data_IF_411744530566
#
_entry.id   IF_411744530566
#
_cell.length_a   1.000
_cell.length_b   1.000
_cell.length_c   1.000
_cell.angle_alpha   90.00
_cell.angle_beta   90.00
_cell.angle_gamma   90.00
#
_symmetry.space_group_name_H-M   'P 1'
#
loop_
_entity.id
_entity.type
_entity.pdbx_description
1 polymer ?
#
# COMPACT_ATOMS: atom_id res chain seq x y z
N UNK A 1 11.94 16.11 4.82
CA UNK A 1 10.84 15.41 4.80
C UNK A 1 9.57 15.67 5.06
N UNK A 2 8.62 15.63 3.67
CA UNK A 2 7.43 16.00 3.45
C UNK A 2 6.48 15.87 4.26
N UNK A 3 6.01 16.62 6.17
CA UNK A 3 5.11 15.96 6.90
C UNK A 3 3.78 16.56 6.17
N UNK A 4 3.27 15.81 5.96
CA UNK A 4 1.60 15.58 5.95
C UNK A 4 1.17 15.93 4.57
N UNK A 5 1.90 16.30 3.43
CA UNK A 5 1.64 16.33 1.99
C UNK A 5 1.09 14.70 1.47
N UNK A 6 -0.20 14.79 0.82
CA UNK A 6 0.06 13.86 -0.55
C UNK A 6 0.71 14.26 -1.18
N UNK A 7 1.83 13.35 -1.83
CA UNK A 7 2.70 13.64 -2.83
C UNK A 7 2.20 13.31 -4.37
N UNK A 8 1.31 12.13 -3.99
CA UNK A 8 0.92 11.61 -5.25
C UNK A 8 0.27 12.34 -6.08
N UNK A 9 -0.36 11.61 -7.44
CA UNK A 9 -0.86 12.49 -8.33
C UNK A 9 -2.29 13.22 -8.12
N UNK A 10 -2.69 12.92 -7.47
CA UNK A 10 -4.30 13.25 -7.19
C UNK A 10 -3.94 14.45 -6.50
N UNK A 11 -2.90 14.92 -5.78
CA UNK A 11 -2.99 16.78 -4.99
C UNK A 11 -2.21 17.27 -6.79
N UNK A 12 -3.18 18.34 -6.48
CA UNK A 12 -3.40 18.90 -7.71
C UNK A 12 -1.43 19.92 -7.78
N UNK A 13 -1.65 20.39 -6.71
CA UNK A 13 -0.26 21.53 -6.50
C UNK A 13 0.95 20.49 -6.49
N UNK A 14 0.91 19.13 -5.65
CA UNK A 14 2.40 17.91 -5.75
C UNK A 14 2.32 17.26 -6.96
N UNK A 15 1.28 17.50 -8.28
CA UNK A 15 1.06 17.05 -9.86
C UNK A 15 1.90 18.11 -10.37
N UNK A 16 1.60 19.15 -9.99
CA UNK A 16 1.78 20.90 -10.62
C UNK A 16 3.48 20.38 -10.56
N UNK A 17 3.58 20.60 -9.07
CA UNK A 17 5.47 20.81 -8.58
C UNK A 17 6.06 19.79 -8.54
N UNK A 18 5.57 18.30 -9.51
CA UNK A 18 6.51 17.20 -9.89
C UNK A 18 6.54 17.60 -11.39
N UNK A 19 5.77 17.64 -12.37
CA UNK A 19 5.32 18.00 -13.66
C UNK A 19 6.50 19.09 -14.02
N UNK A 20 6.50 19.62 -13.18
CA UNK A 20 7.34 21.23 -13.13
C UNK A 20 8.84 20.91 -12.92
N UNK A 21 9.52 19.93 -11.50
CA UNK A 21 10.92 18.96 -11.60
C UNK A 21 10.73 18.15 -12.57
N UNK A 22 9.94 17.35 -13.14
CA UNK A 22 10.45 16.40 -14.50
C UNK A 22 11.05 17.25 -15.33
N UNK A 23 10.01 18.16 -16.46
CA UNK A 23 10.46 18.95 -17.01
C UNK A 23 12.15 19.83 -17.28
N UNK A 24 12.12 20.15 -15.52
CA UNK A 24 13.10 21.11 -15.52
C UNK A 24 14.71 19.83 -15.32
N UNK A 25 14.16 18.31 -14.66
CA UNK A 25 15.19 17.48 -15.12
C UNK A 25 15.29 17.11 -16.80
N UNK A 26 14.21 16.88 -17.08
CA UNK A 26 14.77 17.22 -18.90
C UNK A 26 15.67 17.81 -19.32
N UNK A 27 15.06 19.52 -19.21
CA UNK A 27 15.93 20.24 -19.49
C UNK A 27 17.51 20.80 -19.05
N UNK A 28 17.37 19.91 -18.20
CA UNK A 28 18.99 19.45 -17.41
C UNK A 28 19.40 18.71 -17.79
N UNK A 29 19.13 17.50 -18.39
CA UNK A 29 19.90 16.73 -19.05
C UNK A 29 20.11 16.78 -20.36
N UNK A 30 20.04 17.28 -21.45
CA UNK A 30 19.66 18.51 -22.44
C UNK A 30 21.03 19.35 -22.08
N UNK A 31 20.77 19.95 -21.38
CA UNK A 31 21.70 20.79 -20.74
C UNK A 31 23.15 20.47 -20.83
N UNK A 32 23.14 18.87 -19.77
CA UNK A 32 24.16 18.58 -19.41
C UNK A 32 25.00 17.98 -21.12
N UNK A 33 24.26 17.61 -22.01
CA UNK A 33 24.43 16.43 -22.90
C UNK A 33 25.17 17.66 -23.98
N UNK A 34 24.68 18.95 -24.19
CA UNK A 34 25.36 19.91 -24.62
C UNK A 34 26.49 20.24 -24.26
N UNK A 35 26.68 20.40 -22.69
CA UNK A 35 28.05 20.70 -22.13
C UNK A 35 29.18 19.77 -22.40
N UNK A 36 28.77 18.34 -22.26
CA UNK A 36 29.68 17.39 -22.70
C UNK A 36 29.96 17.68 -24.34
N UNK A 37 29.31 17.94 -24.87
CA UNK A 37 29.28 18.09 -26.39
C UNK A 37 30.65 18.74 -26.61
N UNK A 38 30.43 19.99 -25.68
CA UNK A 38 31.09 21.48 -26.10
C UNK A 38 32.51 21.25 -24.78
N UNK A 39 32.81 19.78 -24.91
CA UNK A 39 34.01 19.57 -24.52
C UNK A 39 34.52 19.52 -22.71
N UNK A 40 32.95 19.80 -22.55
CA UNK A 40 33.02 20.33 -20.75
C UNK A 40 33.25 21.49 -20.29
N UNK A 41 33.48 22.66 -20.80
CA UNK A 41 34.37 23.54 -20.65
C UNK A 41 33.44 24.81 -19.76
N UNK A 42 33.80 25.31 -18.61
CA UNK A 42 33.28 26.13 -17.68
C UNK A 42 32.38 25.30 -16.74
N UNK A 43 31.43 26.11 -16.57
CA UNK A 43 30.80 25.80 -15.09
C UNK A 43 29.52 24.67 -15.40
N UNK A 44 29.30 22.96 -14.71
CA UNK A 44 28.56 22.41 -15.18
C UNK A 44 26.84 22.50 -14.87
N UNK A 45 25.84 22.82 -15.75
CA UNK A 45 24.50 22.94 -15.71
C UNK A 45 24.14 23.03 -14.28
N UNK A 46 23.60 23.50 -13.40
CA UNK A 46 22.80 23.36 -12.23
C UNK A 46 21.68 22.48 -11.90
N UNK A 47 21.89 22.06 -11.15
CA UNK A 47 20.69 20.38 -10.75
C UNK A 47 19.39 20.89 -10.50
N UNK A 48 18.65 20.96 -10.81
CA UNK A 48 17.10 21.21 -10.38
C UNK A 48 16.72 21.34 -8.93
N UNK A 49 16.52 22.47 -8.58
CA UNK A 49 16.53 21.50 -7.12
C UNK A 49 15.07 20.70 -7.30
N UNK A 50 14.88 19.70 -5.63
CA UNK A 50 14.04 18.84 -5.63
C UNK A 50 12.97 19.93 -5.19
N UNK A 51 11.73 19.85 -5.44
CA UNK A 51 10.23 20.32 -4.92
C UNK A 51 10.13 19.88 -3.21
N UNK A 52 9.98 21.14 -2.82
CA UNK A 52 9.35 20.99 -1.03
C UNK A 52 7.96 21.46 -1.62
N UNK A 53 7.14 20.20 -0.93
CA UNK A 53 5.81 20.02 -0.72
C UNK A 53 5.24 20.20 0.35
N UNK A 54 4.80 21.57 0.43
CA UNK A 54 4.02 22.07 1.97
C UNK A 54 2.60 22.18 1.37
N UNK A 55 1.79 21.33 2.89
CA UNK A 55 0.33 21.19 2.67
C UNK A 55 -0.41 23.12 2.94
N UNK A 56 -1.78 22.81 2.04
CA UNK A 56 -1.87 24.57 2.10
C UNK A 56 -3.40 23.97 2.38
N UNK A 57 -4.01 24.77 2.84
CA UNK A 57 -5.59 24.58 3.47
C UNK A 57 -6.92 24.73 2.06
N UNK A 58 -7.26 23.76 3.04
CA UNK A 58 -8.84 23.11 1.35
C UNK A 58 -7.70 22.37 0.28
N UNK A 59 -6.93 21.46 0.57
CA UNK A 59 -5.60 20.85 -0.24
C UNK A 59 -6.32 19.38 0.59
N UNK A 60 -6.16 18.37 -0.16
CA UNK A 60 -6.58 17.35 1.56
C UNK A 60 -5.41 16.49 1.30
N UNK A 61 -5.22 16.33 2.84
CA UNK A 61 -4.26 15.83 3.07
C UNK A 61 -4.00 13.80 2.55
N UNK A 62 -5.09 13.69 2.45
CA UNK A 62 -5.09 12.35 1.55
C UNK A 62 -6.02 12.47 0.62
N UNK A 63 -5.73 12.46 -1.07
CA UNK A 63 -6.92 12.72 -2.10
C UNK A 63 -7.94 11.60 -2.03
N UNK A 64 -9.02 11.75 -2.94
CA UNK A 64 -9.94 10.36 -3.12
C UNK A 64 -9.27 9.29 -3.58
N UNK A 65 -8.22 9.54 -4.06
CA UNK A 65 -7.37 8.04 -4.99
C UNK A 65 -6.85 7.32 -3.60
N UNK A 66 -6.37 8.12 -3.07
CA UNK A 66 -5.16 7.54 -1.77
C UNK A 66 -6.86 6.87 -0.96
N UNK A 67 -7.58 7.38 -0.71
CA UNK A 67 -8.57 6.58 -0.33
C UNK A 67 -8.97 5.63 -0.87
N UNK A 68 -9.80 5.48 -1.86
CA UNK A 68 -10.47 4.37 -2.66
C UNK A 68 -8.61 3.25 -2.68
N UNK A 69 -7.49 3.75 -3.00
CA UNK A 69 -6.33 2.77 -2.54
C UNK A 69 -6.62 2.17 -1.18
N UNK A 70 -6.53 2.83 -0.23
CA UNK A 70 -6.39 2.56 1.13
C UNK A 70 -7.84 1.71 1.78
N UNK A 71 -8.78 2.09 0.84
CA UNK A 71 -10.48 1.00 0.93
C UNK A 71 -9.70 -0.41 0.30
N UNK A 72 -9.71 0.00 -1.01
CA UNK A 72 -9.01 -1.49 -1.69
C UNK A 72 -8.23 -2.55 -0.97
N UNK A 73 -6.96 -1.96 -0.70
CA UNK A 73 -5.50 -2.60 0.22
C UNK A 73 -6.23 -3.21 1.11
N UNK A 74 -7.25 -2.49 2.60
CA UNK A 74 -7.69 -2.80 3.55
C UNK A 74 -8.56 -4.27 3.53
N UNK A 75 -9.56 -4.18 2.20
CA UNK A 75 -10.35 -5.31 1.90
C UNK A 75 -9.38 -6.50 1.43
N UNK A 76 -8.26 -6.21 0.84
CA UNK A 76 -7.49 -7.23 0.12
C UNK A 76 -7.00 -7.95 0.93
N UNK A 77 -6.46 -7.46 2.69
CA UNK A 77 -5.69 -7.98 3.57
C UNK A 77 -6.77 -8.65 4.00
N UNK A 78 -8.19 -8.61 4.13
CA UNK A 78 -8.68 -8.96 5.34
C UNK A 78 -8.59 -10.27 3.87
N UNK A 79 -9.33 -10.52 2.57
CA UNK A 79 -9.84 -11.51 2.39
C UNK A 79 -8.47 -12.80 1.48
N UNK A 80 -7.45 -12.08 1.65
CA UNK A 80 -5.96 -12.74 2.05
C UNK A 80 -5.68 -13.43 3.05
N UNK A 81 -5.71 -12.18 3.90
CA UNK A 81 -5.76 -13.14 5.34
C UNK A 81 -6.80 -14.10 5.46
N UNK A 82 -8.05 -13.86 5.38
CA UNK A 82 -9.03 -15.17 5.28
C UNK A 82 -8.73 -16.66 4.30
N UNK A 83 -8.05 -16.11 3.17
CA UNK A 83 -7.62 -17.58 2.26
C UNK A 83 -6.05 -18.20 2.79
N UNK A 84 -5.21 -17.63 3.97
CA UNK A 84 -4.55 -18.18 4.19
C UNK A 84 -5.16 -18.74 5.83
N UNK A 85 -5.75 -18.16 6.28
CA UNK A 85 -6.22 -18.70 7.57
C UNK A 85 -7.47 -19.90 7.19
N UNK A 86 -7.59 -19.82 5.90
CA UNK A 86 -8.47 -21.29 5.61
C UNK A 86 -7.26 -22.72 5.02
N UNK A 87 -5.92 -21.82 4.47
CA UNK A 87 -5.19 -23.26 4.53
C UNK A 87 -4.63 -24.57 5.36
N UNK A 88 -4.99 -25.32 5.09
CA UNK A 88 -4.65 -26.54 5.83
C UNK A 88 -3.55 -26.35 6.67
N UNK A 89 -3.66 -26.65 7.81
CA UNK A 89 -2.78 -26.41 9.23
C UNK A 89 -1.67 -25.39 9.33
N UNK A 90 -2.87 -24.04 8.73
CA UNK A 90 -2.60 -22.75 9.20
C UNK A 90 -3.41 -22.42 10.72
N UNK A 91 -4.81 -22.56 11.07
CA UNK A 91 -5.15 -22.48 11.77
C UNK A 91 -5.60 -24.17 12.53
N UNK A 92 -5.42 -23.92 13.34
CA UNK A 92 -6.34 -24.88 14.35
C UNK A 92 -7.30 -24.63 15.05
N UNK A 93 -8.55 -25.27 14.01
CA UNK A 93 -9.90 -25.35 14.56
C UNK A 93 -10.11 -25.26 16.11
N UNK A 94 -10.26 -24.13 17.16
CA UNK A 94 -10.79 -24.38 18.11
C UNK A 94 -11.51 -25.35 18.59
N UNK A 95 -11.19 -26.72 18.14
CA UNK A 95 -11.77 -27.42 18.42
C UNK A 95 -12.45 -27.61 20.05
N UNK A 96 -13.75 -27.37 20.75
CA UNK A 96 -14.25 -27.17 21.91
C UNK A 96 -13.90 -28.37 22.91
N UNK A 97 -13.34 -29.29 22.56
CA UNK A 97 -13.45 -30.60 23.09
C UNK A 97 -12.43 -31.26 23.53
N UNK A 98 -11.14 -30.64 23.44
CA UNK A 98 -9.64 -31.35 24.29
C UNK A 98 -9.12 -29.94 25.00
N UNK A 99 -9.96 -29.58 26.14
CA UNK A 99 -9.26 -29.44 27.62
C UNK A 99 -8.66 -30.11 28.26
N UNK A 100 -7.65 -30.60 27.94
CA UNK A 100 -6.91 -31.90 29.24
C UNK A 100 -6.21 -30.45 30.21
N UNK A 101 -6.29 -30.88 31.31
CA UNK A 101 -5.33 -30.00 32.10
C UNK A 101 -4.25 -30.25 32.11
N UNK A 102 -3.45 -28.95 31.52
CA UNK A 102 -1.61 -29.29 31.59
C UNK A 102 -0.76 -29.20 30.37
N UNK A 103 -1.72 -28.98 28.70
CA UNK A 103 -1.20 -28.41 27.94
C UNK A 103 -1.75 -27.39 27.64
N UNK A 104 -0.50 -26.69 27.42
CA UNK A 104 -0.34 -25.20 26.97
C UNK A 104 -0.55 -25.49 25.72
N UNK A 105 -1.87 -24.58 25.02
CA UNK A 105 -2.24 -24.20 23.76
C UNK A 105 -0.80 -23.70 23.07
N UNK A 106 0.44 -24.62 22.60
CA UNK A 106 1.06 -24.67 21.58
C UNK A 106 1.17 -23.59 20.76
N UNK A 107 1.35 -22.77 20.40
CA UNK A 107 1.54 -21.67 19.20
C UNK A 107 1.27 -22.19 17.62
N UNK A 108 1.01 -21.72 16.89
CA UNK A 108 0.73 -22.11 15.40
C UNK A 108 1.62 -22.56 14.84
N UNK A 109 1.97 -24.24 14.61
CA UNK A 109 2.81 -24.80 13.47
C UNK A 109 3.04 -23.79 12.15
N UNK A 110 2.72 -22.99 11.78
CA UNK A 110 3.44 -22.43 10.58
C UNK A 110 3.27 -21.08 10.64
N UNK A 111 4.48 -20.56 9.75
CA UNK A 111 4.68 -19.43 9.58
C UNK A 111 3.47 -18.14 9.13
N UNK A 112 2.77 -19.15 8.36
CA UNK A 112 1.39 -18.35 7.83
C UNK A 112 0.60 -17.90 8.73
N UNK A 113 0.39 -18.69 10.05
CA UNK A 113 -0.87 -18.46 11.37
C UNK A 113 -0.03 -17.65 11.77
N UNK A 114 1.33 -17.56 11.95
CA UNK A 114 1.59 -16.81 12.82
C UNK A 114 1.12 -14.75 11.98
N UNK A 115 1.66 -14.72 11.06
CA UNK A 115 1.63 -13.91 9.92
C UNK A 115 0.55 -13.17 10.08
N UNK A 116 -1.04 -14.32 10.10
CA UNK A 116 -2.13 -13.99 9.97
C UNK A 116 -2.87 -13.35 11.54
N UNK A 117 -2.01 -13.91 12.52
CA UNK A 117 -2.02 -13.63 13.80
C UNK A 117 -1.72 -11.57 13.91
N UNK A 118 -0.93 -11.47 13.38
CA UNK A 118 -0.15 -10.52 13.71
C UNK A 118 -0.86 -9.39 12.79
N UNK A 119 -1.34 -9.40 11.38
CA UNK A 119 -1.97 -8.88 10.71
C UNK A 119 -2.80 -8.12 11.49
N UNK A 120 -4.02 -9.33 11.94
CA UNK A 120 -5.11 -9.27 12.84
C UNK A 120 -4.88 -8.35 14.51
N UNK A 121 -3.65 -8.86 15.11
CA UNK A 121 -3.10 -7.84 15.81
C UNK A 121 -2.76 -6.49 15.95
N UNK A 122 -1.82 -6.15 14.78
CA UNK A 122 -1.90 -4.55 14.25
C UNK A 122 -2.99 -3.72 14.05
N UNK A 123 -4.31 -4.65 13.09
CA UNK A 123 -5.24 -4.44 12.71
C UNK A 123 -6.61 -3.98 13.93
N UNK A 124 -6.36 -4.42 14.81
CA UNK A 124 -6.93 -4.58 16.08
C UNK A 124 -6.78 -2.93 16.77
N UNK A 125 -4.99 -3.07 16.94
CA UNK A 125 -4.01 -1.90 17.39
C UNK A 125 -5.06 -0.31 16.67
N UNK A 126 -4.59 -0.50 15.16
CA UNK A 126 -5.35 0.57 14.61
C UNK A 126 -6.68 0.83 14.81
N UNK A 127 -7.92 0.09 15.40
CA UNK A 127 -8.98 0.57 14.97
C UNK A 127 -8.81 1.29 16.74
N UNK A 128 -8.40 0.55 17.31
CA UNK A 128 -8.68 1.13 18.85
C UNK A 128 -7.67 2.37 19.01
N UNK A 129 -6.64 2.74 18.20
CA UNK A 129 -6.34 4.06 18.00
C UNK A 129 -7.18 5.12 17.26
N UNK A 130 -7.63 4.65 15.94
CA UNK A 130 -8.69 5.43 15.43
C UNK A 130 -10.04 5.90 16.49
N UNK A 131 -10.73 4.94 17.29
CA UNK A 131 -11.50 4.91 18.12
C UNK A 131 -11.62 5.94 19.27
N UNK A 132 -10.28 5.53 19.80
CA UNK A 132 -9.74 6.69 20.99
C UNK A 132 -9.53 8.17 20.37
N UNK A 133 -8.89 8.71 19.25
CA UNK A 133 -8.61 9.65 19.08
C UNK A 133 -10.15 10.62 18.17
N UNK A 134 -10.63 9.87 18.00
CA UNK A 134 -12.17 10.11 17.73
C UNK A 134 -13.58 10.01 18.94
N UNK A 135 -12.73 9.67 19.80
CA UNK A 135 -13.73 9.84 21.31
C UNK A 135 -14.81 9.03 21.35
N UNK A 136 -14.99 7.85 20.40
CA UNK A 136 -15.88 7.06 20.33
C UNK A 136 -15.84 6.21 21.11
N UNK A 137 -17.10 5.83 21.63
CA UNK A 137 -17.29 4.97 22.47
C UNK A 137 -17.83 3.21 22.08
N UNK A 138 -16.44 2.74 21.28
CA UNK A 138 -16.58 1.78 20.47
C UNK A 138 -16.08 0.69 21.06
N UNK A 139 -16.22 -0.36 21.51
CA UNK A 139 -16.23 -1.45 22.15
C UNK A 139 -15.17 -2.55 20.92
N UNK A 140 -13.97 -2.63 20.94
CA UNK A 140 -13.38 -3.26 20.28
C UNK A 140 -13.47 -4.74 20.59
N UNK A 141 -13.74 -6.01 19.58
CA UNK A 141 -14.33 -6.98 20.10
C UNK A 141 -13.31 -7.67 20.83
N UNK A 142 -13.28 -8.56 21.40
CA UNK A 142 -12.44 -9.20 22.12
C UNK A 142 -11.79 -10.52 21.21
N UNK A 143 -10.47 -10.59 21.30
CA UNK A 143 -9.76 -11.80 20.50
C UNK A 143 -8.95 -11.14 19.44
N UNK A 144 -8.62 -12.54 18.42
CA UNK A 144 -8.46 -12.83 17.36
C UNK A 144 -9.00 -13.41 16.36
N UNK A 145 -9.97 -13.30 16.03
CA UNK A 145 -10.44 -14.56 15.14
C UNK A 145 -10.54 -13.79 13.64
N UNK A 146 -11.00 -14.32 12.92
CA UNK A 146 -11.63 -13.73 11.56
C UNK A 146 -12.26 -13.18 11.08
N UNK A 147 -13.73 -13.87 12.13
CA UNK A 147 -14.58 -12.70 12.26
C UNK A 147 -14.35 -11.34 12.83
N UNK A 148 -13.50 -11.23 13.80
CA UNK A 148 -13.24 -10.04 14.55
C UNK A 148 -12.32 -9.59 13.84
N UNK A 149 -11.28 -9.58 12.71
CA UNK A 149 -10.89 -9.25 11.37
C UNK A 149 -11.63 -8.46 10.94
N UNK A 150 -12.25 -9.36 9.90
CA UNK A 150 -13.40 -8.83 9.20
C UNK A 150 -14.38 -7.51 9.31
N UNK A 151 -14.62 -7.74 10.80
CA UNK A 151 -15.53 -6.72 11.13
C UNK A 151 -14.86 -5.00 11.24
N UNK A 152 -13.60 -5.36 12.00
CA UNK A 152 -12.57 -4.24 12.31
C UNK A 152 -11.98 -3.67 11.32
N UNK A 153 -12.16 -4.27 9.58
CA UNK A 153 -11.79 -3.93 8.48
C UNK A 153 -12.73 -3.10 7.94
N UNK A 154 -14.05 -3.74 7.96
CA UNK A 154 -15.47 -2.99 7.87
C UNK A 154 -15.36 -1.87 8.62
N UNK A 155 -15.36 -1.70 9.86
CA UNK A 155 -14.81 -0.54 10.67
C UNK A 155 -14.49 0.40 9.92
N UNK A 156 -13.10 0.02 9.31
CA UNK A 156 -12.01 1.18 9.33
C UNK A 156 -12.21 1.21 7.94
N UNK A 157 -13.32 1.18 7.37
CA UNK A 157 -13.49 1.42 5.45
C UNK A 157 -14.39 2.26 5.80
N UNK A 158 -15.69 1.87 6.86
CA UNK A 158 -16.75 2.84 6.84
C UNK A 158 -16.14 4.54 7.88
N UNK A 159 -15.13 4.34 8.26
CA UNK A 159 -14.39 5.48 9.04
C UNK A 159 -13.48 6.25 8.16
N UNK A 160 -12.89 5.83 6.93
CA UNK A 160 -11.61 5.60 6.16
C UNK A 160 -11.26 7.48 6.26
N UNK A 161 -12.68 8.23 5.66
CA UNK A 161 -12.59 9.39 5.36
C UNK A 161 -11.94 10.18 6.46
N UNK A 162 -12.70 10.08 7.61
CA UNK A 162 -11.75 10.70 9.11
C UNK A 162 -10.97 9.61 9.39
N UNK A 163 -10.25 8.95 9.41
CA UNK A 163 -9.46 8.18 9.73
C UNK A 163 -7.90 8.50 8.94
N UNK A 164 -8.25 9.16 7.80
CA UNK A 164 -6.95 9.95 7.00
C UNK A 164 -7.42 11.40 7.36
N UNK A 165 -7.81 11.45 8.16
CA UNK A 165 -7.69 13.30 8.15
C UNK A 165 -7.41 13.10 10.05
N UNK A 166 -6.89 12.08 10.11
CA UNK A 166 -6.29 12.28 11.82
C UNK A 166 -4.33 12.41 11.44
N UNK A 167 -4.16 13.66 11.90
CA UNK A 167 -2.51 14.14 11.79
C UNK A 167 -2.03 12.87 12.53
N UNK A 168 -1.19 12.70 12.15
CA UNK A 168 0.36 11.92 12.61
C UNK A 168 -0.31 10.29 13.33
N UNK A 169 -0.98 9.74 12.88
CA UNK A 169 -1.61 8.50 13.13
C UNK A 169 -1.07 7.88 12.18
N UNK A 170 -0.62 7.17 12.85
CA UNK A 170 0.88 6.17 12.58
C UNK A 170 0.30 4.32 12.91
N UNK A 171 1.07 3.63 12.57
CA UNK A 171 0.90 2.09 12.81
C UNK A 171 2.03 1.09 13.13
N UNK A 172 2.74 0.83 14.22
CA UNK A 172 3.45 0.12 14.33
C UNK A 172 3.48 -1.09 13.68
N UNK A 173 4.05 -1.49 12.74
CA UNK A 173 4.14 -2.80 11.80
C UNK A 173 4.97 -3.42 11.84
N UNK A 174 5.00 -4.85 11.95
CA UNK A 174 5.89 -5.94 11.82
C UNK A 174 5.92 -6.51 10.64
N UNK A 175 5.45 -5.67 9.00
CA UNK A 175 5.27 -6.22 8.22
C UNK A 175 6.63 -6.39 7.45
N UNK A 176 7.86 -5.95 7.33
CA UNK A 176 9.05 -6.13 7.15
C UNK A 176 9.53 -7.40 8.31
N UNK A 177 10.30 -8.42 8.14
CA UNK A 177 10.73 -9.61 8.39
C UNK A 177 10.93 -9.37 10.06
N UNK A 178 10.38 -10.60 10.77
CA UNK A 178 10.28 -10.71 12.03
C UNK A 178 11.42 -10.36 12.64
N UNK A 179 12.19 -10.30 12.31
CA UNK A 179 14.11 -10.63 12.97
C UNK A 179 14.55 -8.97 12.42
N UNK A 180 13.58 -8.06 11.65
CA UNK A 180 13.82 -6.28 11.55
C UNK A 180 12.65 -5.85 12.64
N UNK A 181 13.64 -4.74 13.43
CA UNK A 181 12.65 -4.32 14.18
C UNK A 181 11.45 -3.31 14.06
N UNK A 182 10.36 -2.91 14.14
CA UNK A 182 8.97 -2.56 13.90
C UNK A 182 9.43 -1.20 13.16
N UNK A 183 8.53 -0.84 12.09
CA UNK A 183 8.51 0.13 11.57
C UNK A 183 6.75 1.05 12.01
N UNK A 184 6.93 2.57 11.58
CA UNK A 184 6.03 3.41 11.77
C UNK A 184 5.20 3.40 10.56
N UNK A 185 4.26 3.37 10.31
CA UNK A 185 3.78 3.29 8.89
C UNK A 185 2.54 4.23 9.27
N UNK A 186 2.18 5.19 7.93
CA UNK A 186 1.07 5.40 8.11
C UNK A 186 -0.41 4.65 7.98
N UNK A 187 -1.64 5.06 7.65
CA UNK A 187 -2.35 3.94 7.50
C UNK A 187 -2.23 2.98 6.11
N UNK A 188 -2.42 3.88 5.14
CA UNK A 188 -2.62 4.08 3.60
C UNK A 188 -0.92 3.01 3.21
N UNK A 189 0.10 2.84 3.63
CA UNK A 189 1.53 2.62 3.54
C UNK A 189 1.27 1.57 4.45
N UNK A 190 0.72 1.36 5.36
CA UNK A 190 0.33 -0.03 6.63
C UNK A 190 -0.27 -1.08 5.74
N UNK A 191 -1.64 -1.02 5.15
CA UNK A 191 -2.30 -1.24 4.25
C UNK A 191 -1.84 -2.15 3.01
N UNK A 192 -1.60 -1.43 2.48
CA UNK A 192 -0.31 -1.80 1.32
C UNK A 192 1.08 -2.66 1.58
N UNK A 193 1.70 -2.35 2.24
CA UNK A 193 2.63 -3.37 2.94
C UNK A 193 2.38 -4.65 3.00
N UNK A 194 1.32 -4.53 3.85
CA UNK A 194 0.24 -5.80 3.99
C UNK A 194 -0.42 -6.73 3.06
N UNK A 195 -0.87 -5.46 2.50
CA UNK A 195 -1.27 -6.29 1.05
C UNK A 195 -0.54 -7.12 0.27
N UNK A 196 0.78 -6.43 0.01
CA UNK A 196 1.72 -6.99 -0.83
C UNK A 196 2.51 -7.96 0.06
N UNK A 197 2.75 -7.78 1.56
CA UNK A 197 3.49 -9.31 1.85
C UNK A 197 1.94 -10.68 1.57
N UNK A 198 0.90 -10.20 1.97
CA UNK A 198 0.43 -11.24 1.57
C UNK A 198 -0.22 -11.80 0.38
N UNK A 199 0.22 -11.05 -0.31
CA UNK A 199 0.09 -11.44 -1.93
C UNK A 199 1.25 -12.24 -2.20
N UNK A 200 2.39 -12.32 -1.88
CA UNK A 200 3.44 -13.24 -2.11
C UNK A 200 3.43 -14.44 -0.99
N UNK A 201 2.55 -14.63 -0.19
CA UNK A 201 2.23 -15.84 0.91
C UNK A 201 1.34 -16.48 0.17
N UNK A 202 0.60 -15.90 -1.15
CA UNK A 202 -0.83 -16.63 -1.52
C UNK A 202 -0.64 -17.12 -2.88
N UNK A 203 0.97 -16.09 -2.96
CA UNK A 203 1.40 -16.40 -4.87
C UNK A 203 0.45 -15.86 -5.65
N UNK A 204 0.01 -15.04 -4.80
CA UNK A 204 -1.48 -13.75 -5.74
C UNK A 204 -0.63 -11.98 -6.38
N UNK A 205 0.91 -12.10 -6.67
CA UNK A 205 1.23 -11.28 -6.49
C UNK A 205 1.15 -10.91 -8.23
N UNK A 206 0.44 -9.62 -8.71
CA UNK A 206 0.74 -9.81 -10.19
C UNK A 206 1.42 -9.72 -10.41
N UNK A 207 1.84 -11.23 -11.85
CA UNK A 207 3.12 -11.44 -12.65
C UNK A 207 3.63 -10.43 -13.41
N UNK A 208 4.66 -10.90 -14.58
CA UNK A 208 4.83 -9.57 -14.83
C UNK A 208 3.80 -9.99 -16.26
N UNK A 209 2.85 -8.66 -17.00
CA UNK A 209 1.90 -9.09 -17.81
C UNK A 209 2.65 -8.86 -19.26
N UNK A 210 1.90 -9.99 -20.01
CA UNK A 210 2.13 -9.65 -21.44
C UNK A 210 1.15 -8.66 -22.12
N UNK A 211 0.57 -7.69 -21.43
CA UNK A 211 -0.61 -6.99 -21.91
C UNK A 211 0.05 -6.04 -22.58
N UNK A 212 -0.07 -4.91 -24.05
CA UNK A 212 0.32 -4.28 -24.12
C UNK A 212 0.05 -3.10 -23.32
N UNK A 213 0.39 -1.84 -23.56
CA UNK A 213 0.32 -0.53 -22.87
C UNK A 213 -1.31 0.15 -23.82
N UNK A 214 -2.27 0.41 -23.32
CA UNK A 214 -3.18 0.93 -24.65
C UNK A 214 -2.61 2.08 -24.78
N UNK A 215 -2.15 3.00 -24.20
CA UNK A 215 -1.57 3.97 -24.71
C UNK A 215 -0.19 4.02 -26.22
N UNK A 216 0.70 3.42 -25.71
CA UNK A 216 1.52 3.21 -26.68
C UNK A 216 2.22 1.63 -27.05
N UNK A 217 1.09 1.08 -26.93
CA UNK A 217 0.99 -0.51 -27.35
C UNK A 217 2.62 -1.24 -27.15
N UNK A 218 3.02 -0.57 -26.10
CA UNK A 218 4.30 -1.74 -25.76
C UNK A 218 4.39 -2.25 -24.70
N UNK A 219 4.67 -3.71 -24.37
CA UNK A 219 4.77 -4.53 -23.23
C UNK A 219 5.79 -3.96 -22.29
N UNK A 220 5.53 -2.84 -21.97
CA UNK A 220 6.23 -2.32 -20.88
C UNK A 220 5.78 -1.95 -19.49
N UNK A 221 4.19 -2.76 -18.85
CA UNK A 221 3.74 -2.63 -18.15
C UNK A 221 4.03 -3.36 -16.67
N UNK A 222 4.72 -2.64 -15.93
CA UNK A 222 5.56 -2.85 -14.78
C UNK A 222 3.95 -2.80 -13.23
N UNK A 223 3.89 -3.70 -12.46
CA UNK A 223 2.72 -3.59 -11.18
C UNK A 223 3.58 -2.38 -10.19
N UNK A 224 3.00 -1.55 -9.98
CA UNK A 224 3.52 -0.76 -8.94
C UNK A 224 2.46 -0.85 -7.34
N UNK A 225 3.02 -1.44 -6.72
CA UNK A 225 1.78 -2.17 -5.89
C UNK A 225 1.94 -1.27 -4.99
N UNK A 226 1.92 -0.58 -4.51
CA UNK A 226 1.64 0.98 -4.02
C UNK A 226 0.68 1.79 -4.45
N UNK A 227 0.37 1.82 -5.76
CA UNK A 227 -0.72 2.02 -6.58
C UNK A 227 -1.79 1.60 -7.52
N UNK A 228 -1.32 -0.02 -7.36
CA UNK A 228 -2.60 -0.85 -7.23
C UNK A 228 -2.79 -0.92 -9.08
N UNK A 229 -2.05 -0.76 -9.49
CA UNK A 229 -1.72 -1.07 -11.12
C UNK A 229 -0.67 -1.23 -12.19
N UNK A 230 -1.06 -1.34 -12.93
CA UNK A 230 0.54 -1.22 -13.93
C UNK A 230 0.76 -0.06 -13.97
N UNK A 231 1.94 -0.08 -14.20
CA UNK A 231 2.67 1.63 -14.81
C UNK A 231 3.07 1.04 -15.91
N UNK A 232 2.99 1.90 -16.96
CA UNK A 232 3.90 1.62 -18.26
C UNK A 232 5.22 2.66 -18.33
N UNK A 233 6.27 1.54 -18.71
CA UNK A 233 7.59 2.50 -18.39
C UNK A 233 8.07 3.17 -19.76
N UNK A 234 7.57 3.77 -20.83
CA UNK A 234 7.49 4.02 -22.00
C UNK A 234 6.48 5.29 -21.62
N UNK A 235 5.06 5.14 -21.82
CA UNK A 235 4.31 6.37 -21.73
C UNK A 235 3.72 6.97 -20.18
N UNK A 236 4.08 5.93 -19.16
CA UNK A 236 3.84 6.42 -18.27
C UNK A 236 2.12 6.24 -18.05
N UNK A 237 1.44 5.59 -18.70
CA UNK A 237 0.09 5.45 -18.63
C UNK A 237 0.20 4.29 -17.45
N UNK A 238 -1.06 4.49 -16.33
CA UNK A 238 -1.80 3.68 -15.61
C UNK A 238 -2.61 2.68 -16.14
N UNK A 239 -3.01 1.44 -15.84
CA UNK A 239 -3.30 0.46 -16.19
C UNK A 239 -4.36 -0.58 -14.96
N UNK A 240 -5.44 -0.76 -15.22
CA UNK A 240 -5.40 -1.56 -13.85
C UNK A 240 -5.57 -2.73 -14.16
N UNK A 241 -5.23 -4.11 -12.80
CA UNK A 241 -5.03 -5.21 -12.97
C UNK A 241 -6.28 -5.78 -14.12
N UNK A 242 -7.55 -5.41 -13.66
CA UNK A 242 -8.55 -5.44 -14.88
C UNK A 242 -8.35 -5.80 -16.35
N UNK A 243 -8.29 -4.32 -16.68
CA UNK A 243 -8.01 -3.24 -18.11
C UNK A 243 -7.04 -4.58 -18.57
N UNK A 244 -5.31 -4.78 -17.61
CA UNK A 244 -4.14 -5.44 -18.46
C UNK A 244 -4.74 -6.71 -18.97
N UNK A 245 -5.60 -7.50 -18.21
CA UNK A 245 -5.87 -9.00 -17.84
C UNK A 245 -7.18 -9.28 -19.25
N UNK A 246 -7.36 -7.87 -19.52
CA UNK A 246 -8.85 -7.65 -20.69
C UNK A 246 -8.14 -7.71 -21.83
N UNK A 247 -7.01 -7.05 -22.04
CA UNK A 247 -6.22 -6.88 -23.37
C UNK A 247 -5.35 -8.02 -23.61
N UNK A 248 -4.64 -8.94 -22.67
CA UNK A 248 -4.05 -10.02 -23.11
C UNK A 248 -5.00 -10.91 -23.36
N UNK A 249 -6.76 -11.01 -22.98
CA UNK A 249 -7.75 -12.07 -23.19
C UNK A 249 -8.20 -11.30 -25.01
N UNK A 250 -8.28 -10.45 -25.44
CA UNK A 250 -8.58 -9.44 -26.58
C UNK A 250 -7.66 -10.01 -27.08
N UNK A 251 -5.85 -10.15 -27.29
CA UNK A 251 -5.16 -10.44 -28.03
C UNK A 251 -4.80 -11.86 -28.49
N UNK A 252 -5.34 -12.90 -27.51
CA UNK A 252 -5.18 -13.80 -27.39
C UNK A 252 -6.61 -14.81 -28.15
N UNK A 253 -7.65 -14.06 -28.93
CA UNK A 253 -8.92 -14.19 -29.74
C UNK A 253 -8.73 -14.08 -30.79
#
# INVERSE_FOLDING_TARGET
>A
MADGVCVGPCNRHARAAWSAFLAAREAHADAVDRWVADGARGEPPPEPPMPVLQWRPGEPLHCGLCRETCRRALLLVDELAASLAARPGVVKAQTRWSRVKGTRPHGSMSGEGDVVHTVTGELLRLRREVARRLKLADQVPAGRSGVVRSRSVTWLVDKLDVLLALDGLTVLSSVEDEERAPVELGPVDWALAWESRLRRLVDDEPGQTHARCPGCGLRELEWQPRAGYYVCGNCSRHVGEAEAMEAVTQEAG
#
